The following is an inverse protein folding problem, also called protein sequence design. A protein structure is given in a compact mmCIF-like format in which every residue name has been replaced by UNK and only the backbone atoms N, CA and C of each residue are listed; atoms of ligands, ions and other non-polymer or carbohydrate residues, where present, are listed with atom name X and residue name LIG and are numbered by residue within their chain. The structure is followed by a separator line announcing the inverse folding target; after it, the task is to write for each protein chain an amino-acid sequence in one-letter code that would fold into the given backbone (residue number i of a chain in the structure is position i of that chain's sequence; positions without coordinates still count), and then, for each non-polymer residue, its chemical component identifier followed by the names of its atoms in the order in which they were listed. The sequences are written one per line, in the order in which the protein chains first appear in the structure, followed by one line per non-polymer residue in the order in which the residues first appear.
data_IF_286900970151
#
_entry.id   IF_286900970151
#
_cell.length_a   1.000
_cell.length_b   1.000
_cell.length_c   1.000
_cell.angle_alpha   90.00
_cell.angle_beta   90.00
_cell.angle_gamma   90.00
#
_symmetry.space_group_name_H-M   'P 1'
#
loop_
_entity.id
_entity.type
_entity.pdbx_description
1 polymer ?
#
# COMPACT_ATOMS: atom_id res chain seq x y z
N UNK A 1 7.42 48.37 -2.60
CA UNK A 1 6.45 47.48 -3.30
C UNK A 1 7.17 47.16 -4.67
N UNK A 2 8.03 47.91 -5.23
CA UNK A 2 9.04 47.70 -6.31
C UNK A 2 10.50 46.91 -6.21
N UNK A 3 10.91 47.10 -4.88
CA UNK A 3 11.81 46.47 -4.44
C UNK A 3 11.62 44.78 -4.17
N UNK A 4 10.59 44.37 -3.22
CA UNK A 4 9.96 43.08 -3.00
C UNK A 4 10.06 42.72 -4.53
N UNK A 5 9.52 43.25 -5.12
CA UNK A 5 8.64 42.37 -6.58
C UNK A 5 10.30 42.27 -7.31
N UNK A 6 11.28 42.74 -7.45
CA UNK A 6 12.50 42.81 -7.86
C UNK A 6 13.27 41.58 -7.14
N UNK A 7 13.06 41.29 -6.09
CA UNK A 7 13.60 40.12 -5.29
C UNK A 7 12.72 38.73 -5.47
N UNK A 8 11.63 39.37 -5.66
CA UNK A 8 10.99 37.96 -6.55
C UNK A 8 11.19 37.57 -7.93
N UNK A 9 11.27 38.30 -8.56
CA UNK A 9 11.81 38.01 -9.60
C UNK A 9 12.89 37.63 -10.24
N UNK A 10 14.00 37.62 -9.63
CA UNK A 10 15.55 37.43 -9.34
C UNK A 10 15.60 35.90 -8.60
N UNK A 11 14.77 35.70 -7.54
CA UNK A 11 14.12 34.31 -7.17
C UNK A 11 13.53 33.15 -8.38
N UNK A 12 12.88 33.57 -8.98
CA UNK A 12 12.15 33.04 -10.14
C UNK A 12 13.20 32.86 -11.39
N UNK A 13 14.00 33.49 -11.49
CA UNK A 13 15.16 33.31 -12.60
C UNK A 13 16.39 32.58 -11.95
N UNK A 14 16.59 32.86 -11.16
CA UNK A 14 17.36 31.95 -10.68
C UNK A 14 17.29 30.49 -10.76
N UNK A 15 15.60 30.35 -10.19
CA UNK A 15 15.17 28.62 -10.36
C UNK A 15 14.91 27.99 -11.86
N UNK A 16 14.69 29.28 -12.89
CA UNK A 16 14.37 28.76 -14.62
C UNK A 16 15.72 28.47 -14.68
N UNK A 17 16.79 29.13 -14.06
CA UNK A 17 18.55 28.85 -14.61
C UNK A 17 19.00 27.27 -13.96
N UNK A 18 18.23 26.90 -13.25
CA UNK A 18 18.56 26.00 -12.51
C UNK A 18 18.24 24.71 -13.36
N UNK A 19 16.55 24.59 -13.92
CA UNK A 19 15.60 24.18 -14.83
C UNK A 19 16.46 23.97 -16.34
N UNK A 20 17.10 25.02 -16.67
CA UNK A 20 17.66 25.13 -17.90
C UNK A 20 19.07 24.19 -17.79
N UNK A 21 19.78 24.21 -16.92
CA UNK A 21 20.96 23.51 -16.33
C UNK A 21 20.68 21.38 -16.27
N UNK A 22 19.29 21.75 -15.33
CA UNK A 22 18.60 20.37 -15.72
C UNK A 22 18.48 19.45 -17.08
N UNK A 23 17.30 20.04 -18.23
CA UNK A 23 17.53 20.28 -19.49
C UNK A 23 18.17 19.98 -20.17
N UNK A 24 19.51 20.72 -20.30
CA UNK A 24 20.88 21.12 -20.86
C UNK A 24 21.43 19.45 -20.60
N UNK A 25 21.58 18.41 -19.27
CA UNK A 25 22.25 17.92 -18.60
C UNK A 25 20.79 16.65 -19.68
N UNK A 26 19.88 16.38 -19.29
CA UNK A 26 19.25 15.77 -20.17
C UNK A 26 18.97 15.34 -21.56
N UNK A 27 19.42 15.98 -22.18
CA UNK A 27 19.28 16.62 -23.58
C UNK A 27 21.26 15.76 -23.74
N UNK A 28 21.66 16.30 -23.02
CA UNK A 28 23.53 15.30 -23.24
C UNK A 28 22.96 13.53 -23.05
N UNK A 29 22.35 13.57 -22.23
CA UNK A 29 22.46 12.29 -21.82
C UNK A 29 21.64 11.26 -23.17
N UNK A 30 20.66 12.05 -23.56
CA UNK A 30 19.63 11.57 -24.60
C UNK A 30 20.43 11.80 -25.92
N UNK A 31 21.43 12.12 -26.53
CA UNK A 31 22.27 12.15 -27.54
C UNK A 31 23.08 11.33 -27.53
N UNK A 32 24.15 11.02 -26.11
CA UNK A 32 24.79 10.14 -26.07
C UNK A 32 24.09 8.05 -26.04
N UNK A 33 22.53 8.41 -25.75
CA UNK A 33 21.75 7.03 -25.89
C UNK A 33 21.69 6.79 -27.01
N UNK A 34 21.26 8.02 -27.66
CA UNK A 34 20.75 7.72 -29.13
C UNK A 34 22.02 7.57 -30.45
N UNK A 35 22.98 8.01 -29.96
CA UNK A 35 24.65 7.41 -30.44
C UNK A 35 24.83 6.37 -30.47
N UNK A 36 24.69 5.57 -28.91
CA UNK A 36 24.67 4.36 -28.63
C UNK A 36 23.86 3.11 -29.19
N UNK A 37 22.44 3.94 -29.50
CA UNK A 37 21.43 2.88 -30.42
C UNK A 37 22.01 2.97 -31.98
N UNK A 38 22.43 3.92 -32.35
CA UNK A 38 22.93 3.98 -33.77
C UNK A 38 24.20 3.17 -33.93
N UNK A 39 25.15 2.86 -33.18
CA UNK A 39 26.39 2.10 -33.21
C UNK A 39 25.84 0.77 -32.38
N UNK A 40 24.40 0.65 -32.39
CA UNK A 40 23.87 -1.03 -31.91
C UNK A 40 23.32 -1.57 -32.88
N UNK A 41 22.87 -0.68 -33.49
CA UNK A 41 22.16 -0.72 -34.96
C UNK A 41 22.79 -1.40 -36.28
N UNK A 42 24.21 -0.90 -36.50
CA UNK A 42 25.33 -0.93 -37.13
C UNK A 42 25.73 -2.37 -37.40
N UNK A 43 25.67 -3.20 -36.08
CA UNK A 43 25.29 -4.47 -36.06
C UNK A 43 24.04 -5.59 -36.36
N UNK A 44 24.03 -5.31 -37.97
CA UNK A 44 23.59 -6.17 -38.70
C UNK A 44 23.50 -7.65 -37.69
N UNK A 45 21.79 -8.20 -36.91
CA UNK A 45 22.14 -9.85 -37.09
C UNK A 45 22.00 -10.10 -38.47
N UNK A 46 23.37 -10.71 -38.66
CA UNK A 46 23.92 -11.80 -39.90
C UNK A 46 22.79 -13.38 -39.54
N UNK A 47 21.55 -13.24 -40.50
CA UNK A 47 21.55 -14.30 -40.50
C UNK A 47 21.95 -15.31 -41.07
N UNK A 48 22.91 -16.83 -40.40
CA UNK A 48 23.38 -17.90 -40.85
C UNK A 48 22.79 -18.24 -41.93
N UNK A 49 23.41 -18.34 -43.27
CA UNK A 49 22.78 -18.67 -44.58
C UNK A 49 22.62 -20.08 -44.05
N UNK A 50 21.82 -20.74 -44.51
CA UNK A 50 21.62 -22.36 -44.18
C UNK A 50 21.71 -22.45 -45.75
N UNK A 51 22.24 -23.59 -46.22
CA UNK A 51 22.46 -24.07 -47.20
C UNK A 51 21.47 -25.77 -47.06
N UNK A 52 21.09 -26.33 -48.31
CA UNK A 52 20.73 -27.46 -48.56
C UNK A 52 21.80 -28.10 -48.47
N UNK A 53 21.20 -29.42 -48.78
CA UNK A 53 21.88 -30.41 -48.88
C UNK A 53 22.42 -30.93 -50.61
N UNK A 54 21.64 -30.59 -51.79
CA UNK A 54 22.02 -29.60 -52.81
C UNK A 54 23.32 -28.90 -53.23
N UNK A 55 23.05 -27.72 -52.47
CA UNK A 55 24.04 -26.34 -52.51
C UNK A 55 25.09 -27.06 -52.13
N UNK A 56 25.44 -27.75 -50.56
CA UNK A 56 26.85 -28.12 -49.70
C UNK A 56 27.36 -29.15 -50.91
N UNK A 57 26.57 -29.77 -51.82
CA UNK A 57 27.34 -30.90 -52.54
C UNK A 57 28.29 -30.26 -53.51
N UNK A 58 27.43 -29.22 -54.05
CA UNK A 58 28.04 -28.18 -55.36
C UNK A 58 29.25 -27.39 -54.57
N UNK A 59 29.41 -27.10 -53.51
CA UNK A 59 30.63 -26.05 -52.87
C UNK A 59 31.96 -26.71 -52.57
N UNK A 60 32.88 -26.23 -52.55
CA UNK A 60 33.97 -26.79 -52.75
C UNK A 60 34.79 -26.77 -51.52
N UNK A 61 35.49 -28.07 -51.21
CA UNK A 61 35.36 -28.40 -49.91
C UNK A 61 36.80 -26.91 -49.02
N UNK A 62 37.15 -26.69 -49.85
CA UNK A 62 38.62 -25.61 -49.41
C UNK A 62 37.81 -24.69 -49.09
N UNK A 63 36.65 -24.16 -49.56
CA UNK A 63 36.13 -22.69 -49.44
C UNK A 63 35.43 -22.86 -48.03
N UNK A 64 34.72 -23.85 -48.19
CA UNK A 64 33.41 -24.55 -46.95
C UNK A 64 34.50 -24.14 -45.68
N UNK A 65 36.12 -24.40 -45.96
CA UNK A 65 36.70 -24.93 -44.69
C UNK A 65 36.87 -23.30 -44.56
N UNK A 66 37.62 -22.63 -45.41
CA UNK A 66 38.01 -21.12 -45.19
C UNK A 66 37.16 -20.17 -44.01
N UNK A 67 35.35 -20.67 -44.68
CA UNK A 67 34.48 -19.75 -44.42
C UNK A 67 34.39 -20.20 -42.57
N UNK A 68 34.45 -21.58 -42.38
CA UNK A 68 34.16 -21.98 -40.76
C UNK A 68 35.67 -21.36 -40.15
N UNK A 69 36.73 -21.62 -40.88
CA UNK A 69 37.70 -20.81 -39.93
C UNK A 69 37.86 -19.41 -39.89
N UNK A 70 37.04 -18.94 -40.35
CA UNK A 70 36.61 -17.00 -40.40
C UNK A 70 35.95 -17.15 -39.19
N UNK A 71 34.65 -18.01 -39.61
CA UNK A 71 33.20 -18.09 -38.25
C UNK A 71 34.07 -18.53 -37.25
N UNK A 72 35.11 -19.87 -37.14
CA UNK A 72 35.22 -19.43 -35.63
C UNK A 72 36.34 -18.59 -34.70
N UNK A 73 37.65 -18.04 -35.97
CA UNK A 73 38.05 -17.10 -35.90
C UNK A 73 37.07 -15.63 -35.06
N UNK A 74 36.21 -15.39 -35.53
CA UNK A 74 35.08 -14.51 -35.28
C UNK A 74 34.36 -15.13 -33.97
N UNK A 75 34.05 -16.03 -33.91
CA UNK A 75 33.44 -16.89 -32.17
C UNK A 75 34.31 -16.82 -31.36
N UNK A 76 35.92 -16.92 -31.46
CA UNK A 76 37.21 -16.82 -30.45
C UNK A 76 37.49 -15.26 -30.25
N UNK A 77 37.01 -14.61 -31.28
CA UNK A 77 37.04 -13.19 -30.82
C UNK A 77 36.04 -12.21 -30.43
N UNK A 78 34.93 -12.78 -30.45
CA UNK A 78 33.79 -12.57 -29.91
C UNK A 78 33.76 -12.89 -28.31
N UNK A 79 34.35 -11.81 -27.14
CA UNK A 79 33.70 -12.04 -25.89
C UNK A 79 32.39 -11.62 -25.06
N UNK A 80 31.86 -12.33 -25.10
CA UNK A 80 30.55 -12.62 -24.62
C UNK A 80 30.19 -11.09 -23.17
N UNK A 81 29.51 -10.07 -23.06
CA UNK A 81 29.85 -9.67 -21.83
C UNK A 81 28.73 -10.88 -21.05
N UNK A 82 29.47 -11.75 -20.39
CA UNK A 82 28.29 -12.57 -19.41
C UNK A 82 27.94 -11.74 -18.18
N UNK A 83 28.39 -10.63 -17.75
CA UNK A 83 27.54 -9.60 -16.58
C UNK A 83 26.33 -9.27 -17.26
N UNK A 84 25.70 -9.07 -18.67
CA UNK A 84 24.45 -8.51 -19.00
C UNK A 84 23.64 -9.52 -18.50
N UNK A 85 24.05 -10.92 -18.25
CA UNK A 85 23.19 -11.86 -18.15
C UNK A 85 22.82 -12.15 -16.43
N UNK A 86 23.86 -11.45 -15.66
CA UNK A 86 24.24 -11.47 -14.63
C UNK A 86 22.92 -10.44 -14.38
N UNK A 87 22.88 -8.90 -14.51
CA UNK A 87 21.93 -7.89 -14.45
C UNK A 87 20.89 -8.18 -14.78
N UNK A 88 20.62 -9.06 -16.16
CA UNK A 88 19.55 -9.21 -16.48
C UNK A 88 18.62 -10.17 -14.99
N UNK A 89 19.45 -10.97 -14.85
CA UNK A 89 19.10 -11.84 -13.65
C UNK A 89 18.47 -11.04 -12.56
N UNK A 90 19.05 -10.44 -12.20
CA UNK A 90 18.62 -9.07 -10.95
C UNK A 90 17.71 -8.32 -11.04
N UNK A 91 17.30 -7.98 -12.36
CA UNK A 91 16.28 -6.98 -12.52
C UNK A 91 14.88 -8.26 -12.93
N UNK A 92 15.25 -9.12 -13.50
CA UNK A 92 13.91 -10.30 -13.90
C UNK A 92 13.78 -10.42 -11.88
N UNK A 93 14.58 -10.63 -11.10
CA UNK A 93 13.74 -10.54 -9.77
C UNK A 93 12.73 -9.38 -9.04
N UNK A 94 13.65 -8.53 -9.00
CA UNK A 94 13.34 -7.68 -8.85
C UNK A 94 11.94 -7.19 -9.58
N UNK A 95 11.69 -6.84 -10.43
CA UNK A 95 10.32 -6.61 -10.94
C UNK A 95 9.51 -7.90 -10.50
N UNK A 96 9.90 -8.89 -10.92
CA UNK A 96 9.06 -9.98 -10.08
C UNK A 96 8.58 -9.75 -8.17
N UNK A 97 9.50 -9.28 -7.48
CA UNK A 97 9.53 -8.95 -6.04
C UNK A 97 8.52 -7.63 -6.41
N UNK A 98 8.37 -6.81 -7.46
CA UNK A 98 7.67 -5.47 -7.49
C UNK A 98 6.63 -6.17 -7.90
N UNK A 99 6.19 -6.77 -8.68
CA UNK A 99 4.74 -7.07 -9.34
C UNK A 99 3.97 -7.62 -8.08
N UNK A 100 4.63 -8.39 -7.14
CA UNK A 100 3.81 -9.43 -5.95
C UNK A 100 3.17 -8.24 -4.57
N UNK A 101 4.63 -7.43 -4.87
CA UNK A 101 3.84 -6.28 -4.08
C UNK A 101 2.81 -5.35 -4.07
N UNK A 102 2.73 -5.78 -5.90
CA UNK A 102 2.11 -4.26 -6.26
C UNK A 102 0.44 -5.28 -6.05
N UNK A 103 0.29 -6.57 -5.96
CA UNK A 103 -0.61 -7.20 -6.38
C UNK A 103 -1.07 -7.17 -4.47
N UNK A 104 -0.36 -7.11 -4.02
CA UNK A 104 -0.68 -7.12 -2.00
C UNK A 104 -0.97 -5.94 -1.82
N UNK A 105 -0.63 -5.11 -2.20
CA UNK A 105 -1.01 -3.77 -1.97
C UNK A 105 -2.55 -3.42 -2.48
N UNK A 106 -3.00 -3.78 -3.88
CA UNK A 106 -4.38 -3.78 -4.56
C UNK A 106 -4.90 -4.68 -3.79
N UNK A 107 -4.68 -5.82 -2.95
CA UNK A 107 -6.00 -6.65 -2.20
C UNK A 107 -5.83 -6.16 -1.19
N UNK A 108 -4.79 -5.32 -0.57
CA UNK A 108 -5.25 -4.66 1.00
C UNK A 108 -5.96 -3.24 0.64
N UNK A 109 -5.90 -3.15 -0.51
CA UNK A 109 -6.87 -1.75 -0.99
C UNK A 109 -8.26 -2.05 -0.93
N UNK A 110 -8.46 -3.26 -1.34
CA UNK A 110 -9.89 -3.46 -2.19
C UNK A 110 -10.36 -3.81 -0.83
N UNK A 111 -9.73 -3.90 0.34
CA UNK A 111 -10.42 -4.67 1.27
C UNK A 111 -10.64 -3.34 2.51
N UNK A 112 -9.77 -2.37 2.58
CA UNK A 112 -10.07 -1.15 2.90
C UNK A 112 -11.41 -0.18 2.70
N UNK A 113 -11.55 -0.52 0.96
CA UNK A 113 -12.58 0.22 0.21
C UNK A 113 -13.85 -0.43 0.68
N UNK A 114 -14.02 -1.94 1.30
CA UNK A 114 -14.89 -2.65 1.77
C UNK A 114 -15.54 -2.15 2.77
N UNK A 115 -14.15 -2.10 3.70
CA UNK A 115 -14.08 -1.61 5.27
C UNK A 115 -14.92 -0.59 5.43
N UNK A 116 -14.55 0.29 4.66
CA UNK A 116 -15.26 1.56 4.51
C UNK A 116 -16.33 2.00 4.11
N UNK A 117 -16.85 1.32 3.05
CA UNK A 117 -18.35 1.30 2.57
C UNK A 117 -19.01 0.29 3.56
N UNK A 118 -18.79 -0.17 4.16
CA UNK A 118 -19.88 -0.73 5.66
C UNK A 118 -19.50 0.40 6.31
N UNK A 119 -18.81 0.59 6.92
CA UNK A 119 -19.08 1.76 8.18
C UNK A 119 -19.67 2.89 7.86
N UNK A 120 -19.44 3.66 6.88
CA UNK A 120 -19.86 4.87 6.09
C UNK A 120 -21.03 4.64 5.42
N UNK A 121 -21.47 3.36 5.26
CA UNK A 121 -23.26 3.37 4.80
C UNK A 121 -23.36 4.11 3.54
N UNK A 122 -22.42 4.45 2.23
CA UNK A 122 -22.75 5.23 1.38
C UNK A 122 -21.47 6.04 0.85
N UNK A 123 -20.10 5.53 1.89
CA UNK A 123 -19.04 5.77 0.64
C UNK A 123 -18.56 5.48 -0.04
N UNK A 124 -17.65 5.90 -0.57
CA UNK A 124 -16.21 5.17 -1.56
C UNK A 124 -15.19 5.41 -0.95
N UNK A 125 -13.78 4.73 -1.27
CA UNK A 125 -12.54 4.85 -1.57
C UNK A 125 -11.76 3.79 -2.32
N UNK A 126 -10.43 4.59 -2.61
CA UNK A 126 -9.61 4.44 -4.05
C UNK A 126 -8.38 4.96 -3.62
N UNK A 127 -7.03 4.35 -4.33
CA UNK A 127 -5.99 4.16 -4.04
C UNK A 127 -5.49 4.74 -5.65
N UNK A 128 -5.16 6.24 -5.41
CA UNK A 128 -4.43 6.93 -6.82
C UNK A 128 -3.04 6.87 -7.01
N UNK A 129 -2.69 6.51 -8.00
CA UNK A 129 -1.23 6.51 -7.83
C UNK A 129 -0.91 7.30 -8.98
N UNK A 130 0.08 8.58 -8.58
CA UNK A 130 0.09 9.95 -9.58
C UNK A 130 1.11 9.58 -10.46
N UNK A 131 1.93 8.27 -10.57
CA UNK A 131 2.69 8.43 -11.40
C UNK A 131 2.95 6.75 -12.12
N UNK A 132 3.87 6.34 -13.39
CA UNK A 132 3.64 4.91 -13.90
C UNK A 132 4.42 4.02 -12.62
N UNK A 133 4.84 4.28 -11.66
CA UNK A 133 5.82 3.94 -10.98
C UNK A 133 5.21 3.81 -8.99
N UNK A 134 4.79 3.50 -8.58
CA UNK A 134 3.85 3.59 -6.72
C UNK A 134 5.05 3.88 -6.01
N UNK A 135 6.29 2.84 -6.36
CA UNK A 135 7.72 2.36 -5.56
C UNK A 135 8.24 3.85 -5.82
N UNK A 136 8.26 5.29 -6.27
CA UNK A 136 9.16 6.19 -6.22
C UNK A 136 8.17 7.44 -5.64
N UNK A 137 6.70 7.93 -6.22
CA UNK A 137 6.63 8.79 -5.55
C UNK A 137 5.40 8.31 -4.65
N UNK A 138 4.84 7.16 -4.33
CA UNK A 138 4.40 6.88 -3.01
C UNK A 138 2.59 6.80 -3.90
N UNK A 139 1.95 6.56 -2.83
CA UNK A 139 0.33 6.48 -3.39
C UNK A 139 -0.50 6.98 -2.38
N UNK A 140 -1.57 8.07 -2.89
CA UNK A 140 -2.26 8.47 -2.44
C UNK A 140 -3.54 7.65 -2.39
N UNK A 141 -3.98 8.01 -1.11
CA UNK A 141 -5.00 7.15 -0.52
C UNK A 141 -6.42 7.90 -0.56
N UNK A 142 -7.46 7.99 -1.50
CA UNK A 142 -8.73 9.19 -2.03
C UNK A 142 -9.74 8.43 -0.92
N UNK A 143 -10.62 9.27 -0.16
CA UNK A 143 -12.05 9.02 0.55
C UNK A 143 -12.73 9.39 0.03
N UNK A 144 -14.10 9.58 -0.35
CA UNK A 144 -15.56 10.12 -0.75
C UNK A 144 -16.32 9.79 0.46
N UNK A 145 -16.69 10.34 0.68
CA UNK A 145 -18.08 10.15 1.99
C UNK A 145 -19.13 10.54 1.71
N UNK A 146 -20.14 9.99 2.13
CA UNK A 146 -21.27 10.13 1.62
C UNK A 146 -21.92 11.47 1.95
N UNK A 147 -22.44 11.64 0.53
CA UNK A 147 -22.45 12.93 0.11
C UNK A 147 -21.47 14.25 -0.18
N UNK A 148 -20.71 13.53 0.00
CA UNK A 148 -18.92 14.67 0.29
C UNK A 148 -18.27 14.46 -1.51
N UNK A 149 -17.46 15.51 -1.49
CA UNK A 149 -16.22 15.46 -2.70
C UNK A 149 -15.40 13.85 -2.42
N UNK A 150 -14.53 14.01 -3.54
CA UNK A 150 -13.53 12.79 -2.97
C UNK A 150 -12.65 14.08 -2.68
N UNK A 151 -11.74 13.37 -1.51
CA UNK A 151 -10.42 14.14 -0.73
C UNK A 151 -9.67 12.97 -0.33
N UNK A 152 -8.28 13.60 -0.18
CA UNK A 152 -7.40 12.85 0.57
C UNK A 152 -7.13 12.70 1.98
N UNK A 153 -6.83 11.31 2.45
CA UNK A 153 -7.25 11.07 4.03
C UNK A 153 -6.11 12.55 4.57
N UNK A 154 -5.54 13.12 4.07
CA UNK A 154 -5.14 14.06 4.63
C UNK A 154 -5.57 14.94 5.12
N UNK A 155 -6.61 15.67 4.56
CA UNK A 155 -7.87 16.60 4.58
C UNK A 155 -8.91 16.72 5.15
N UNK A 156 -9.10 15.19 5.24
CA UNK A 156 -10.38 14.97 6.47
C UNK A 156 -10.31 15.64 7.87
N UNK A 157 -11.62 15.40 8.49
CA UNK A 157 -12.01 16.19 9.80
C UNK A 157 -11.37 14.84 10.85
N UNK A 158 -11.10 15.08 11.77
CA UNK A 158 -10.38 13.71 12.84
C UNK A 158 -11.46 12.83 13.45
N UNK A 159 -13.14 12.66 12.89
CA UNK A 159 -13.67 12.04 13.03
C UNK A 159 -13.80 11.24 11.23
N UNK A 160 -13.59 11.62 10.27
CA UNK A 160 -13.42 10.87 9.07
C UNK A 160 -11.97 10.43 9.16
N UNK A 161 -10.87 10.57 9.46
CA UNK A 161 -9.82 10.20 9.46
C UNK A 161 -10.02 8.83 9.95
N UNK A 162 -10.49 8.63 11.48
CA UNK A 162 -10.47 7.19 11.98
C UNK A 162 -11.33 6.47 11.14
N UNK A 163 -12.15 6.19 10.02
CA UNK A 163 -12.65 5.73 9.25
C UNK A 163 -11.82 5.78 7.94
N UNK A 164 -10.93 6.24 7.57
CA UNK A 164 -10.06 5.88 6.71
C UNK A 164 -8.63 5.34 6.89
N UNK A 165 -8.08 5.64 8.43
CA UNK A 165 -6.88 4.88 8.81
C UNK A 165 -6.55 3.68 8.93
N UNK A 166 -7.80 3.17 9.49
CA UNK A 166 -7.24 1.75 10.37
C UNK A 166 -8.48 1.07 10.73
N UNK A 167 -9.32 -0.34 10.43
CA UNK A 167 -9.31 -0.98 10.89
C UNK A 167 -9.19 -3.08 10.34
N UNK A 168 -8.00 -2.69 10.73
CA UNK A 168 -7.71 -4.49 10.25
C UNK A 168 -7.66 -4.71 8.63
N UNK A 169 -6.30 -4.56 8.55
CA UNK A 169 -5.94 -4.81 6.81
C UNK A 169 -4.73 -6.23 7.58
N UNK A 170 -4.85 -6.49 8.41
CA UNK A 170 -3.71 -7.46 8.93
C UNK A 170 -4.81 -8.01 10.53
N UNK A 171 -4.94 -8.88 10.32
CA UNK A 171 -5.57 -9.82 11.66
C UNK A 171 -4.96 -10.27 12.20
N UNK A 172 -4.98 -9.59 13.72
CA UNK A 172 -3.80 -9.07 14.69
C UNK A 172 -5.00 -10.05 15.93
N UNK A 173 -4.30 -11.45 16.71
CA UNK A 173 -5.01 -11.61 17.92
C UNK A 173 -5.67 -10.60 19.07
N UNK A 174 -5.55 -9.45 19.01
CA UNK A 174 -5.55 -8.66 19.99
C UNK A 174 -5.20 -6.94 19.51
N UNK A 175 -6.18 -6.53 19.45
CA UNK A 175 -6.61 -4.67 19.71
C UNK A 175 -6.58 -4.20 20.77
N UNK A 176 -5.93 -3.06 21.06
CA UNK A 176 -5.56 -2.30 21.55
C UNK A 176 -6.17 -0.47 21.20
N UNK A 177 -7.11 0.14 21.81
CA UNK A 177 -8.16 1.12 21.00
C UNK A 177 -8.52 2.34 22.14
N UNK A 178 -7.24 3.53 22.22
CA UNK A 178 -7.26 4.56 23.12
C UNK A 178 -7.94 5.65 22.80
N UNK A 179 -9.12 5.64 23.59
CA UNK A 179 -9.74 7.51 22.89
C UNK A 179 -10.16 7.44 21.38
N UNK A 180 -10.50 6.57 20.79
CA UNK A 180 -10.93 6.24 19.40
C UNK A 180 -12.11 7.26 18.91
N UNK A 181 -12.77 7.19 19.78
CA UNK A 181 -14.31 7.76 19.45
C UNK A 181 -14.64 9.26 20.29
N UNK A 182 -12.92 9.80 20.39
CA UNK A 182 -13.46 11.15 21.05
C UNK A 182 -13.76 12.62 20.47
N UNK A 183 -13.25 11.60 18.76
CA UNK A 183 -13.95 12.90 17.83
C UNK A 183 -14.69 12.75 16.69
N UNK A 184 -15.80 11.27 17.20
CA UNK A 184 -17.32 11.07 16.63
C UNK A 184 -18.13 11.44 17.11
N UNK A 185 -19.14 11.75 16.32
CA UNK A 185 -20.77 12.21 16.65
C UNK A 185 -21.39 10.78 17.19
N UNK A 186 -22.20 10.37 18.26
CA UNK A 186 -22.95 9.59 19.05
C UNK A 186 -23.27 9.02 17.95
N UNK A 187 -23.90 9.13 16.50
CA UNK A 187 -24.27 7.89 15.47
C UNK A 187 -23.27 7.03 14.96
N UNK A 188 -21.88 7.66 14.80
CA UNK A 188 -20.86 7.43 14.07
C UNK A 188 -20.43 6.19 15.30
N UNK A 189 -20.39 6.60 17.01
CA UNK A 189 -20.08 5.78 17.62
C UNK A 189 -20.80 4.57 17.81
N UNK A 190 -21.87 4.22 17.41
CA UNK A 190 -22.89 3.81 17.50
C UNK A 190 -22.39 2.52 16.25
N UNK A 191 -22.30 2.97 14.88
CA UNK A 191 -21.90 2.05 14.59
C UNK A 191 -20.46 1.47 14.09
N UNK A 192 -19.62 2.24 15.23
CA UNK A 192 -18.30 1.28 15.28
C UNK A 192 -17.99 0.72 16.61
N UNK A 193 -19.20 0.82 17.12
CA UNK A 193 -19.17 0.02 18.60
C UNK A 193 -19.61 -1.35 17.56
N UNK A 194 -21.19 -1.05 16.84
CA UNK A 194 -21.56 -2.20 16.41
C UNK A 194 -20.36 -3.17 15.59
N UNK A 195 -19.85 -2.54 14.78
CA UNK A 195 -18.31 -2.82 14.09
C UNK A 195 -17.49 -4.13 14.78
N UNK A 196 -17.24 -3.65 15.81
CA UNK A 196 -16.15 -3.77 16.53
C UNK A 196 -16.99 -5.39 17.10
N UNK A 197 -17.99 -4.76 17.60
CA UNK A 197 -18.95 -6.27 18.34
C UNK A 197 -18.86 -7.65 17.37
N UNK A 198 -18.79 -7.19 15.79
CA UNK A 198 -19.12 -8.14 14.74
C UNK A 198 -17.71 -8.50 14.81
N UNK A 199 -16.77 -8.25 15.06
CA UNK A 199 -15.70 -8.69 14.73
C UNK A 199 -14.53 -9.42 16.13
N UNK A 200 -15.57 -9.38 16.90
CA UNK A 200 -14.91 -9.67 18.21
C UNK A 200 -14.79 -11.45 17.80
N UNK A 201 -15.87 -12.19 17.12
CA UNK A 201 -15.48 -13.22 17.27
C UNK A 201 -14.42 -14.04 16.15
N UNK A 202 -13.30 -13.15 15.57
CA UNK A 202 -12.04 -13.56 15.37
C UNK A 202 -11.21 -12.54 15.98
N UNK A 203 -10.79 -11.68 17.15
CA UNK A 203 -9.82 -11.11 17.59
C UNK A 203 -10.98 -10.57 18.84
N UNK A 204 -9.73 -10.61 20.11
CA UNK A 204 -9.58 -9.98 21.45
C UNK A 204 -9.75 -8.03 20.94
N UNK A 205 -10.70 -7.48 21.39
CA UNK A 205 -10.39 -5.99 21.68
C UNK A 205 -10.27 -6.00 23.25
N UNK A 206 -9.68 -4.42 23.37
CA UNK A 206 -9.69 -3.87 24.29
C UNK A 206 -9.77 -2.15 24.26
N UNK A 207 -11.00 -1.29 24.16
CA UNK A 207 -11.17 -0.33 24.42
C UNK A 207 -11.15 0.57 25.46
N UNK A 208 -10.99 2.22 25.29
CA UNK A 208 -10.87 2.75 26.52
C UNK A 208 -11.74 4.13 25.43
N UNK A 209 -12.66 3.93 26.56
CA UNK A 209 -13.71 4.94 25.62
C UNK A 209 -14.70 5.90 26.79
N UNK A 210 -14.99 7.06 26.46
CA UNK A 210 -15.80 7.70 27.29
C UNK A 210 -17.59 7.66 27.07
N UNK A 211 -17.92 6.89 26.03
CA UNK A 211 -18.78 7.14 25.28
C UNK A 211 -20.06 6.00 25.87
N UNK A 212 -21.12 6.45 26.04
CA UNK A 212 -21.96 5.36 26.72
C UNK A 212 -22.47 4.10 25.48
N UNK A 213 -22.81 4.43 23.95
CA UNK A 213 -22.78 3.49 23.11
C UNK A 213 -21.73 2.24 23.24
N UNK A 214 -20.32 2.64 23.36
CA UNK A 214 -19.33 1.81 23.13
C UNK A 214 -19.35 1.03 24.12
N UNK A 215 -19.43 1.44 25.64
CA UNK A 215 -19.52 0.98 26.92
C UNK A 215 -20.85 -0.20 27.01
N UNK A 216 -21.82 0.17 26.54
CA UNK A 216 -23.34 -0.64 26.24
C UNK A 216 -23.34 -2.02 25.68
N UNK A 217 -22.38 -1.97 24.74
CA UNK A 217 -22.03 -3.33 23.79
C UNK A 217 -20.87 -3.81 24.41
N UNK A 218 -20.12 -3.75 25.53
CA UNK A 218 -18.98 -4.46 25.82
C UNK A 218 -19.16 -5.48 26.81
N UNK A 219 -18.73 -6.71 26.66
CA UNK A 219 -18.84 -7.98 27.14
C UNK A 219 -18.45 -7.64 28.86
N UNK A 220 -17.31 -6.78 29.09
CA UNK A 220 -16.73 -6.30 30.28
C UNK A 220 -16.14 -5.13 30.49
N UNK A 221 -16.74 -4.33 31.74
CA UNK A 221 -16.69 -2.79 31.91
C UNK A 221 -15.10 -3.47 32.66
N UNK A 222 -14.18 -1.94 32.96
CA UNK A 222 -13.44 -1.66 33.45
C UNK A 222 -13.41 -0.33 34.14
N UNK A 223 -14.31 0.14 35.27
CA UNK A 223 -13.83 1.33 35.61
C UNK A 223 -12.56 1.69 36.26
N UNK A 224 -12.26 3.30 36.05
CA UNK A 224 -10.82 3.52 36.72
C UNK A 224 -11.55 4.57 37.18
N UNK A 225 -11.01 4.83 38.93
CA UNK A 225 -11.53 5.77 39.15
C UNK A 225 -9.94 5.73 40.59
N UNK A 226 -9.92 7.75 40.98
CA UNK A 226 -8.96 7.94 41.95
C UNK A 226 -9.49 8.33 43.19
N UNK A 227 -8.22 7.97 44.27
CA UNK A 227 -8.79 8.20 45.89
C UNK A 227 -7.23 8.35 46.36
N UNK A 228 -7.28 8.99 47.20
CA UNK A 228 -5.74 9.40 47.64
C UNK A 228 -4.69 9.38 46.77
N UNK A 229 -4.70 9.83 45.66
CA UNK A 229 -3.95 10.30 44.57
C UNK A 229 -3.21 8.91 44.18
N UNK A 230 -4.21 8.17 44.22
CA UNK A 230 -4.08 6.42 43.82
C UNK A 230 -5.09 6.58 42.86
N UNK A 231 -4.50 5.75 41.37
CA UNK A 231 -5.18 4.95 40.87
C UNK A 231 -5.88 3.65 41.19
N UNK A 232 -7.15 3.68 40.84
CA UNK A 232 -8.28 2.33 41.78
C UNK A 232 -8.82 1.73 40.41
N UNK A 233 -8.90 0.43 39.92
CA UNK A 233 -10.08 -0.48 38.91
C UNK A 233 -10.78 -1.12 39.86
N UNK A 234 -11.95 -1.30 39.13
CA UNK A 234 -13.15 -2.11 39.47
C UNK A 234 -13.50 -2.80 38.12
N UNK A 235 -13.47 -4.10 37.69
CA UNK A 235 -14.74 -4.90 36.78
C UNK A 235 -15.51 -5.05 37.30
N UNK A 236 -16.68 -4.64 36.16
CA UNK A 236 -18.40 -4.73 36.21
C UNK A 236 -18.70 -5.91 35.13
N UNK A 237 -19.17 -7.25 35.04
CA UNK A 237 -19.75 -7.78 33.44
C UNK A 237 -21.49 -7.29 33.66
N UNK A 238 -21.77 -6.12 33.03
CA UNK A 238 -22.97 -5.83 32.18
C UNK A 238 -24.22 -7.47 32.12
N UNK A 239 -23.62 -8.16 31.53
CA UNK A 239 -24.85 -9.30 31.26
C UNK A 239 -25.41 -9.92 32.82
N UNK A 240 -24.45 -10.11 33.37
CA UNK A 240 -24.42 -10.92 34.93
C UNK A 240 -25.30 -9.59 36.00
N UNK A 241 -25.38 -8.76 35.80
CA UNK A 241 -25.97 -7.36 36.77
C UNK A 241 -27.29 -7.61 35.76
N UNK A 242 -28.07 -7.64 34.47
CA UNK A 242 -29.07 -7.66 33.69
C UNK A 242 -29.54 -9.21 33.85
N UNK A 243 -29.01 -10.31 34.56
CA UNK A 243 -29.82 -11.50 34.77
C UNK A 243 -30.31 -11.53 36.24
N UNK A 244 -29.74 -10.88 36.87
CA UNK A 244 -29.58 -10.17 38.56
C UNK A 244 -31.32 -8.98 38.57
N UNK A 245 -31.14 -8.35 37.90
CA UNK A 245 -32.19 -7.59 37.80
C UNK A 245 -33.39 -8.00 37.61
N UNK A 246 -33.32 -8.91 35.91
CA UNK A 246 -34.21 -9.55 35.93
C UNK A 246 -34.99 -10.70 36.19
N UNK A 247 -34.48 -11.17 37.05
CA UNK A 247 -34.66 -12.30 38.02
C UNK A 247 -35.42 -11.76 39.22
N UNK A 248 -34.95 -10.66 39.85
CA UNK A 248 -35.64 -10.03 40.87
C UNK A 248 -36.86 -9.62 40.55
N UNK A 249 -36.93 -8.48 39.26
CA UNK A 249 -37.84 -7.96 39.00
C UNK A 249 -39.33 -9.06 38.53
N UNK A 250 -39.12 -10.37 37.98
CA UNK A 250 -39.85 -11.30 37.47
C UNK A 250 -39.73 -12.33 38.32
N UNK A 251 -39.37 -12.15 39.79
CA UNK A 251 -39.36 -12.94 41.16
C UNK A 251 -39.19 -14.69 40.86
N UNK A 252 -37.94 -14.81 39.93
CA UNK A 252 -37.48 -16.26 39.89
C UNK A 252 -36.08 -16.62 39.97
N UNK A 253 -35.94 -16.87 40.90
CA UNK A 253 -34.83 -17.37 41.33
C UNK A 253 -33.82 -18.33 40.24
N UNK A 254 -32.51 -17.46 39.94
CA UNK A 254 -31.49 -17.97 38.99
C UNK A 254 -30.65 -19.40 39.49
N UNK A 255 -31.29 -20.12 39.93
CA UNK A 255 -31.06 -21.09 40.51
C UNK A 255 -30.13 -22.16 39.50
N UNK A 256 -29.17 -22.58 39.56
CA UNK A 256 -28.71 -23.60 38.30
C UNK A 256 -28.56 -23.02 36.83
N UNK A 257 -26.94 -22.62 36.89
CA UNK A 257 -26.19 -22.75 35.67
C UNK A 257 -24.99 -22.96 35.83
N UNK A 258 -24.04 -23.47 36.28
CA UNK A 258 -22.78 -22.81 36.77
C UNK A 258 -21.77 -23.50 35.36
N UNK A 259 -21.48 -22.00 34.64
CA UNK A 259 -20.21 -22.35 34.01
C UNK A 259 -18.95 -21.47 34.21
N UNK A 260 -17.82 -21.82 35.12
CA UNK A 260 -16.54 -21.23 34.29
C UNK A 260 -16.68 -20.85 33.05
N UNK A 261 -15.66 -19.45 32.51
CA UNK A 261 -14.53 -19.43 31.96
C UNK A 261 -14.47 -17.92 31.93
#
# INVERSE_FOLDING_TARGET
KLESKKEELDEIKEKFDEKIEIINKVRAIELKIQNQIEDLERDEVQEFQIYTDDELDAMDKDTLQGEIDILKEKTENANPNLNILKEYNIYEKEYKLRQKDLKRLHLSVMNLKEMYQRIVFGGNAELECDNFDPFYDGVIFSVKPPKKSWRKISDLSGGEKFFGSSICSAPTPIYVMDEIDAALDFRNVSIVANYIKERIRDAQFIVISLHDNMSELADHLVGVFKTDDQSKSVTFNPRKFQELTLSKILGKDPLNKKLCV
#
